data_IF_622309738996
#
_entry.id   IF_622309738996
#
_cell.length_a   1.000
_cell.length_b   1.000
_cell.length_c   1.000
_cell.angle_alpha   90.00
_cell.angle_beta   90.00
_cell.angle_gamma   90.00
#
_symmetry.space_group_name_H-M   'P 1'
#
loop_
_entity.id
_entity.type
_entity.pdbx_description
1 polymer ?
#
# COMPACT_ATOMS: atom_id res chain seq x y z
N UNK A 1 -20.06 25.63 -42.51
CA UNK A 1 -19.59 26.23 -41.19
C UNK A 1 -19.21 24.83 -40.20
N UNK A 2 -18.33 25.43 -39.41
CA UNK A 2 -17.54 23.95 -39.13
C UNK A 2 -18.45 23.38 -37.25
N UNK A 3 -18.48 22.37 -37.21
CA UNK A 3 -18.87 21.43 -35.68
C UNK A 3 -17.83 21.84 -35.20
N UNK A 4 -17.84 22.50 -34.17
CA UNK A 4 -16.90 22.18 -32.89
C UNK A 4 -17.72 21.03 -31.81
N UNK A 5 -16.76 20.10 -32.18
CA UNK A 5 -17.00 19.20 -31.36
C UNK A 5 -16.17 19.31 -30.00
N UNK A 6 -16.74 19.69 -28.78
CA UNK A 6 -16.40 20.43 -27.30
C UNK A 6 -15.67 18.50 -27.49
N UNK A 7 -14.41 18.33 -27.39
CA UNK A 7 -13.93 16.86 -26.69
C UNK A 7 -13.95 17.64 -24.85
N UNK A 8 -14.72 16.51 -24.28
CA UNK A 8 -14.83 16.54 -22.65
C UNK A 8 -13.80 16.01 -21.98
N UNK A 9 -12.35 16.43 -22.11
CA UNK A 9 -11.37 15.84 -20.66
C UNK A 9 -12.48 16.30 -19.51
N UNK A 10 -12.31 15.03 -19.39
CA UNK A 10 -11.87 14.76 -17.79
C UNK A 10 -10.49 14.87 -17.29
N UNK A 11 -10.30 15.84 -16.28
CA UNK A 11 -8.43 15.81 -16.13
C UNK A 11 -8.73 15.54 -15.08
N UNK A 12 -8.07 14.01 -14.68
CA UNK A 12 -7.21 13.60 -13.69
C UNK A 12 -7.46 14.46 -12.46
N UNK A 13 -8.49 13.63 -11.74
CA UNK A 13 -9.13 14.44 -10.32
C UNK A 13 -8.31 12.79 -9.07
N UNK A 14 -7.66 11.96 -9.54
CA UNK A 14 -7.48 10.44 -9.17
C UNK A 14 -5.77 10.30 -8.14
N UNK A 15 -5.28 11.40 -8.11
CA UNK A 15 -3.92 10.96 -7.79
C UNK A 15 -3.86 11.36 -5.96
N UNK A 16 -4.29 12.61 -5.96
CA UNK A 16 -4.59 12.93 -4.07
C UNK A 16 -5.75 12.18 -3.62
N UNK A 17 -6.67 11.40 -4.35
CA UNK A 17 -7.86 10.49 -3.87
C UNK A 17 -7.35 10.33 -2.46
N UNK A 18 -6.74 8.92 -2.63
CA UNK A 18 -5.74 7.73 -2.36
C UNK A 18 -5.73 7.58 -1.43
N UNK A 19 -5.05 8.53 -0.64
CA UNK A 19 -4.22 8.49 0.82
C UNK A 19 -4.99 9.25 1.83
N UNK A 20 -6.82 9.61 1.50
CA UNK A 20 -7.44 9.72 2.67
C UNK A 20 -8.35 8.18 3.18
N UNK A 21 -8.27 7.08 2.61
CA UNK A 21 -8.77 5.70 3.15
C UNK A 21 -7.66 5.79 3.57
N UNK A 22 -6.47 5.74 2.57
CA UNK A 22 -5.41 4.96 3.84
C UNK A 22 -4.85 5.25 4.84
N UNK A 23 -4.96 6.86 5.17
CA UNK A 23 -5.22 7.51 6.44
C UNK A 23 -6.11 7.24 7.48
N UNK A 24 -7.26 6.94 7.29
CA UNK A 24 -8.94 6.53 7.80
C UNK A 24 -8.26 5.01 7.91
N UNK A 25 -8.22 3.59 6.98
CA UNK A 25 -7.39 2.61 7.66
C UNK A 25 -6.36 2.72 9.05
N UNK A 26 -5.25 3.64 8.62
CA UNK A 26 -4.13 3.78 9.84
C UNK A 26 -4.91 4.23 11.07
N UNK A 27 -6.09 5.33 10.88
CA UNK A 27 -6.44 5.79 12.27
C UNK A 27 -7.17 4.97 13.01
N UNK A 28 -7.59 3.84 12.41
CA UNK A 28 -8.38 2.69 13.22
C UNK A 28 -7.63 1.63 13.82
N UNK A 29 -6.43 1.78 13.25
CA UNK A 29 -5.47 1.13 14.03
C UNK A 29 -4.29 1.76 15.22
N UNK A 30 -4.06 3.10 14.98
CA UNK A 30 -3.30 3.45 15.38
C UNK A 30 -3.59 4.86 15.87
N UNK A 31 -3.51 5.56 17.48
CA UNK A 31 -3.79 6.53 18.04
C UNK A 31 -2.68 7.45 17.18
N UNK A 32 -3.52 9.08 17.11
CA UNK A 32 -3.48 10.15 16.17
C UNK A 32 -2.03 10.37 16.84
N UNK A 33 -1.18 10.14 18.53
CA UNK A 33 0.03 10.39 18.93
C UNK A 33 0.71 9.68 18.11
N UNK A 34 0.49 7.58 18.14
CA UNK A 34 1.51 6.95 17.45
C UNK A 34 1.43 7.25 15.91
N UNK A 35 0.37 8.07 15.09
CA UNK A 35 0.25 8.33 13.94
C UNK A 35 1.76 9.72 13.60
N UNK A 36 1.60 10.56 14.78
CA UNK A 36 2.17 11.93 14.61
C UNK A 36 3.46 11.55 15.06
N UNK A 37 3.95 10.26 16.20
CA UNK A 37 5.22 10.00 16.28
C UNK A 37 6.13 9.21 15.05
N UNK A 38 4.94 8.14 14.55
CA UNK A 38 5.63 7.73 12.87
C UNK A 38 5.91 9.09 12.18
N UNK A 39 5.33 9.80 12.01
CA UNK A 39 5.44 10.74 11.13
C UNK A 39 6.74 11.64 11.26
N UNK A 40 6.71 11.90 12.75
CA UNK A 40 8.19 12.75 13.00
C UNK A 40 9.54 11.81 13.42
N UNK A 41 9.13 10.47 13.67
CA UNK A 41 10.40 9.78 14.23
C UNK A 41 10.81 8.69 13.28
N UNK A 42 9.71 8.02 12.82
CA UNK A 42 10.09 6.93 12.32
C UNK A 42 9.06 7.41 10.49
N UNK A 43 9.43 8.47 9.80
CA UNK A 43 8.62 8.05 8.67
C UNK A 43 8.82 7.10 7.35
N UNK A 44 9.47 6.32 7.64
CA UNK A 44 9.93 5.61 6.70
C UNK A 44 8.39 3.97 6.81
N UNK A 45 8.16 4.30 8.19
CA UNK A 45 7.22 3.11 8.58
C UNK A 45 5.41 4.22 8.50
N UNK A 46 5.85 5.28 8.69
CA UNK A 46 4.16 5.92 8.21
C UNK A 46 3.99 5.92 6.54
N UNK A 47 4.93 6.30 5.97
CA UNK A 47 4.86 6.00 4.75
C UNK A 47 4.23 4.44 3.54
N UNK A 48 5.71 3.95 4.28
CA UNK A 48 5.15 2.14 4.26
C UNK A 48 3.49 1.74 4.39
N UNK A 49 3.09 1.97 5.65
CA UNK A 49 1.83 1.50 6.07
C UNK A 49 0.48 2.63 5.44
N UNK A 50 1.07 3.75 5.09
CA UNK A 50 0.23 4.43 3.49
C UNK A 50 0.34 3.83 2.48
N UNK A 51 1.29 3.26 1.93
CA UNK A 51 1.38 2.58 0.25
C UNK A 51 0.78 1.01 0.90
N UNK A 52 0.85 0.25 2.38
CA UNK A 52 0.29 -0.95 2.69
C UNK A 52 -0.70 -1.04 2.32
N UNK A 53 -2.02 0.21 2.76
CA UNK A 53 -3.12 0.20 2.89
C UNK A 53 -4.06 0.89 1.33
N UNK A 54 -3.10 1.69 0.45
CA UNK A 54 -3.73 2.40 -0.52
C UNK A 54 -2.88 1.39 -1.60
N UNK A 55 -1.85 0.90 -2.07
CA UNK A 55 -0.97 0.73 -3.26
C UNK A 55 -0.48 -1.08 -2.89
N UNK A 56 -0.58 -1.44 -1.99
CA UNK A 56 -0.47 -2.60 -2.01
C UNK A 56 -1.07 -4.04 -2.91
N UNK A 57 -1.77 -3.86 -3.38
CA UNK A 57 -2.81 -4.52 -4.51
C UNK A 57 -3.81 -3.77 -5.33
N UNK A 58 -3.93 -4.48 -6.63
CA UNK A 58 -5.02 -3.82 -7.98
C UNK A 58 -5.93 -4.30 -7.44
N UNK A 59 -7.18 -4.11 -8.46
CA UNK A 59 -8.48 -4.18 -8.22
C UNK A 59 -8.89 -4.74 -9.70
N UNK A 60 -8.77 -6.17 -9.77
CA UNK A 60 -9.40 -6.45 -11.45
C UNK A 60 -11.07 -5.85 -11.72
N UNK A 61 -10.54 -5.16 -13.50
CA UNK A 61 -11.51 -4.42 -13.72
C UNK A 61 -11.30 -5.10 -15.24
N UNK A 62 -12.45 -6.12 -15.51
CA UNK A 62 -12.74 -6.87 -16.37
C UNK A 62 -11.12 -8.02 -17.11
N UNK A 63 -10.50 -7.56 -18.24
CA UNK A 63 -9.23 -8.09 -18.17
C UNK A 63 -8.44 -7.35 -17.29
N UNK A 64 -8.40 -6.32 -16.61
CA UNK A 64 -7.07 -5.42 -16.46
C UNK A 64 -6.82 -5.25 -15.25
N UNK A 65 -6.43 -5.41 -14.41
CA UNK A 65 -6.14 -4.38 -13.11
C UNK A 65 -5.53 -2.96 -12.81
N UNK A 66 -6.37 -2.60 -12.49
CA UNK A 66 -6.22 -1.24 -11.68
C UNK A 66 -5.81 -0.70 -10.31
N UNK A 67 -5.33 0.73 -10.19
CA UNK A 67 -5.48 0.83 -8.83
C UNK A 67 -6.85 1.35 -8.20
N UNK A 68 -6.75 0.95 -6.75
CA UNK A 68 -8.35 1.00 -6.36
C UNK A 68 -8.78 2.22 -5.90
N UNK A 69 -9.84 2.60 -5.61
CA UNK A 69 -10.67 3.88 -5.34
C UNK A 69 -10.58 3.61 -4.00
N UNK A 70 -11.11 4.84 -3.43
CA UNK A 70 -11.13 5.09 -2.24
C UNK A 70 -12.25 4.26 -1.19
N UNK A 71 -13.45 4.35 -2.13
CA UNK A 71 -14.20 3.45 -1.52
C UNK A 71 -13.88 1.74 -1.42
N UNK A 72 -13.22 1.45 -2.45
CA UNK A 72 -12.41 0.02 -2.13
C UNK A 72 -11.25 -0.02 -1.29
N UNK A 73 -10.46 0.95 -1.18
CA UNK A 73 -9.65 1.08 0.09
C UNK A 73 -9.85 0.92 1.21
N UNK A 74 -11.47 1.35 1.36
CA UNK A 74 -11.88 1.67 2.66
C UNK A 74 -12.79 0.25 3.16
N UNK A 75 -12.78 -0.28 2.38
CA UNK A 75 -13.84 -1.79 2.26
C UNK A 75 -12.78 -2.59 2.09
N UNK A 76 -11.91 -2.80 2.01
CA UNK A 76 -10.77 -4.14 1.98
C UNK A 76 -10.69 -4.25 3.09
N UNK A 77 -10.42 -5.87 3.64
CA UNK A 77 -9.19 -5.76 5.14
C UNK A 77 -8.24 -6.54 4.27
N UNK A 78 -6.94 -5.90 4.20
CA UNK A 78 -6.04 -6.37 3.64
C UNK A 78 -5.00 -6.97 4.52
N UNK A 79 -5.88 -7.12 5.94
CA UNK A 79 -4.76 -7.95 7.15
C UNK A 79 -5.65 -9.61 6.78
N UNK A 80 -6.93 -9.86 6.03
CA UNK A 80 -7.60 -11.07 6.52
C UNK A 80 -6.76 -11.79 5.00
N UNK A 81 -5.57 -10.81 4.27
CA UNK A 81 -4.88 -11.76 3.21
C UNK A 81 -3.93 -11.90 3.46
N UNK A 82 -3.07 -11.59 4.92
CA UNK A 82 -1.71 -11.24 4.75
C UNK A 82 -1.05 -12.76 5.12
N UNK A 83 -1.36 -14.04 4.95
CA UNK A 83 -1.12 -14.87 5.15
C UNK A 83 -0.86 -15.54 3.56
N UNK A 84 -1.62 -15.05 2.74
CA UNK A 84 -1.64 -15.22 1.51
C UNK A 84 -0.36 -15.07 0.88
N UNK A 85 -0.29 -13.05 1.02
CA UNK A 85 1.19 -12.76 0.61
C UNK A 85 2.26 -13.59 0.35
N UNK A 86 2.79 -14.23 -1.03
CA UNK A 86 3.88 -14.87 -0.92
C UNK A 86 5.12 -13.89 -1.04
N UNK A 87 6.31 -14.62 -0.91
CA UNK A 87 7.83 -13.61 -1.02
C UNK A 87 7.92 -12.89 -2.12
N UNK A 88 7.50 -13.62 -3.42
CA UNK A 88 7.62 -13.31 -4.55
C UNK A 88 6.97 -13.37 -5.96
N UNK A 89 5.99 -13.93 -5.60
CA UNK A 89 4.81 -13.90 -6.35
C UNK A 89 3.34 -13.27 -6.06
N UNK A 90 3.03 -12.20 -7.11
CA UNK A 90 1.96 -11.80 -6.44
C UNK A 90 0.23 -12.50 -6.36
N UNK A 91 -0.67 -12.79 -5.90
CA UNK A 91 -1.46 -13.72 -5.44
C UNK A 91 -3.07 -12.79 -5.84
N UNK A 92 -3.82 -13.59 -6.80
CA UNK A 92 -5.24 -13.28 -6.99
C UNK A 92 -5.94 -14.00 -6.07
N UNK A 93 -6.47 -12.96 -5.14
CA UNK A 93 -7.87 -12.85 -4.46
C UNK A 93 -9.20 -13.30 -4.89
N UNK A 94 -10.09 -13.36 -4.44
CA UNK A 94 -11.67 -12.76 -3.93
C UNK A 94 -11.85 -12.23 -2.86
N UNK A 95 -11.87 -11.01 -2.82
CA UNK A 95 -12.39 -10.15 -1.43
C UNK A 95 -13.86 -10.22 -1.41
N UNK A 96 -14.71 -10.86 -0.55
CA UNK A 96 -16.46 -10.82 -0.43
C UNK A 96 -17.09 -9.38 -0.62
N UNK A 97 -15.98 -8.65 0.67
CA UNK A 97 -16.70 -7.45 0.81
C UNK A 97 -16.76 -6.46 0.07
N UNK A 98 -16.03 -6.41 -0.75
CA UNK A 98 -15.89 -5.01 -1.92
C UNK A 98 -16.52 -6.03 -3.08
N UNK A 99 -16.66 -7.30 -3.40
CA UNK A 99 -17.10 -8.30 -4.10
C UNK A 99 -16.31 -8.25 -5.45
N UNK A 100 -14.89 -8.21 -5.40
CA UNK A 100 -13.85 -8.08 -6.39
C UNK A 100 -12.84 -8.73 -6.49
N UNK A 101 -12.29 -9.25 -7.41
CA UNK A 101 -10.86 -9.94 -7.17
C UNK A 101 -9.72 -8.69 -7.12
N UNK A 102 -9.04 -9.13 -6.52
CA UNK A 102 -7.66 -8.28 -5.98
C UNK A 102 -6.27 -9.30 -6.42
N UNK A 103 -5.23 -8.41 -6.89
CA UNK A 103 -4.09 -8.97 -6.95
C UNK A 103 -3.22 -8.26 -6.07
N UNK A 104 -3.29 -8.96 -4.71
CA UNK A 104 -2.13 -8.62 -4.17
C UNK A 104 -0.72 -8.68 -4.35
N UNK A 105 0.05 -7.72 -4.02
CA UNK A 105 1.28 -7.37 -4.47
C UNK A 105 2.28 -8.30 -3.57
N UNK A 106 3.23 -9.34 -4.12
CA UNK A 106 4.22 -10.02 -3.23
C UNK A 106 5.23 -9.24 -2.43
N UNK A 107 5.79 -9.70 -1.40
CA UNK A 107 6.35 -8.78 -0.33
C UNK A 107 7.85 -8.29 -0.91
N UNK A 108 8.38 -8.92 -1.76
CA UNK A 108 8.86 -8.17 -2.83
C UNK A 108 8.84 -7.04 -4.07
N UNK A 109 7.45 -7.34 -4.08
CA UNK A 109 7.32 -5.49 -4.94
C UNK A 109 6.49 -4.66 -4.45
N UNK A 110 6.02 -5.14 -3.36
CA UNK A 110 5.97 -4.26 -2.33
C UNK A 110 7.33 -3.35 -1.69
N UNK A 111 7.71 -4.15 -1.25
CA UNK A 111 9.24 -3.55 -0.78
C UNK A 111 9.73 -2.42 -1.64
N UNK A 112 9.93 -3.10 -3.16
CA UNK A 112 10.33 -1.54 -3.95
C UNK A 112 9.52 -0.88 -4.08
N UNK A 113 8.14 -0.88 -4.29
CA UNK A 113 7.43 0.11 -4.25
C UNK A 113 7.14 0.81 -3.22
N UNK A 114 7.76 0.72 -1.98
CA UNK A 114 8.12 0.98 -0.63
C UNK A 114 9.45 2.16 -1.17
N UNK A 115 10.73 1.43 -1.34
CA UNK A 115 11.53 1.85 -1.55
C UNK A 115 11.94 3.22 -2.69
N UNK A 116 11.15 3.04 -3.63
CA UNK A 116 10.91 4.09 -4.76
C UNK A 116 10.04 4.96 -4.60
N UNK A 117 9.33 5.23 -2.81
CA UNK A 117 8.72 5.88 -2.66
C UNK A 117 9.45 7.20 -1.18
N UNK A 118 10.04 6.37 -1.10
CA UNK A 118 11.40 6.67 0.60
C UNK A 118 12.08 7.97 -0.36
N UNK A 119 12.37 9.22 0.38
CA UNK A 119 13.38 10.07 0.29
C UNK A 119 14.79 9.26 0.47
N UNK A 120 15.72 9.55 0.35
CA UNK A 120 17.05 8.90 0.35
C UNK A 120 17.61 8.95 1.59
N UNK A 121 17.28 9.46 2.12
CA UNK A 121 17.57 9.65 3.93
C UNK A 121 16.33 7.98 4.66
N UNK A 122 15.05 8.56 4.14
CA UNK A 122 14.34 7.32 4.62
C UNK A 122 14.50 5.67 3.98
N UNK A 123 15.12 6.15 2.77
CA UNK A 123 15.52 4.24 2.58
C UNK A 123 16.66 4.31 2.83
N UNK A 124 17.68 5.20 3.72
CA UNK A 124 19.02 4.63 4.46
C UNK A 124 18.19 4.22 5.71
N UNK A 125 17.33 4.92 6.03
CA UNK A 125 16.40 4.39 7.55
C UNK A 125 15.83 3.18 7.58
N UNK A 126 15.25 2.81 6.72
CA UNK A 126 14.11 1.57 6.03
C UNK A 126 15.56 0.28 6.29
N UNK A 127 16.61 1.05 5.34
CA UNK A 127 17.47 -0.51 4.96
C UNK A 127 18.10 -1.14 6.20
N UNK A 128 18.52 0.52 7.57
CA UNK A 128 19.30 -0.41 8.58
C UNK A 128 18.09 -0.82 8.81
N UNK A 129 16.85 -0.45 9.33
CA UNK A 129 15.93 -0.66 10.25
C UNK A 129 15.38 -2.39 9.89
N UNK A 130 16.11 -3.13 8.52
CA UNK A 130 15.38 -4.16 7.74
C UNK A 130 16.66 -5.18 8.13
N UNK A 131 18.12 -4.82 8.10
CA UNK A 131 19.52 -5.23 9.03
C UNK A 131 19.39 -6.00 9.94
N UNK A 132 18.91 -4.76 10.69
CA UNK A 132 18.63 -5.13 12.28
C UNK A 132 17.52 -5.64 12.73
N UNK A 133 16.31 -5.98 11.95
CA UNK A 133 15.31 -7.41 12.08
C UNK A 133 15.96 -8.49 11.51
N UNK A 134 16.21 -8.57 10.30
CA UNK A 134 16.99 -9.85 9.98
C UNK A 134 17.90 -10.40 10.83
N UNK A 135 19.33 -9.39 11.54
CA UNK A 135 20.21 -9.85 12.29
C UNK A 135 19.70 -10.62 14.01
N UNK A 136 18.11 -9.98 14.41
CA UNK A 136 17.39 -10.24 15.09
C UNK A 136 16.32 -11.36 14.98
N UNK A 137 16.34 -11.52 13.93
CA UNK A 137 15.31 -13.20 13.26
C UNK A 137 16.69 -14.41 13.54
N UNK A 138 18.11 -14.20 13.13
CA UNK A 138 18.74 -15.20 12.76
C UNK A 138 19.98 -15.83 14.42
N UNK A 139 19.30 -15.19 15.63
CA UNK A 139 19.28 -15.90 16.76
C UNK A 139 18.46 -17.01 17.09
N UNK A 140 19.07 -18.12 16.89
CA UNK A 140 18.40 -19.59 16.84
C UNK A 140 19.36 -19.83 18.28
N UNK A 141 18.23 -20.12 19.29
CA UNK A 141 19.43 -20.65 20.72
C UNK A 141 19.68 -22.06 20.52
N UNK A 142 20.96 -22.17 20.50
CA UNK A 142 21.92 -23.26 20.82
C UNK A 142 21.49 -24.03 21.81
N UNK A 143 21.61 -25.20 22.08
CA UNK A 143 21.01 -26.61 22.34
C UNK A 143 21.34 -26.31 23.96
#
# INVERSE_FOLDING_TARGET
>A
MRSILILLLPLALGANAQGGAALDKLQVRFTPDQIEDMRQHSHHKYVGLLLYYGRSFQVQDGPLFRDPTEAEILGVDLHAHDALRSQSADVLVEDQVINRRLLLFSRDRFEALVIDHLSESDRQAYLAYRAASLATGSKTPAP
#
